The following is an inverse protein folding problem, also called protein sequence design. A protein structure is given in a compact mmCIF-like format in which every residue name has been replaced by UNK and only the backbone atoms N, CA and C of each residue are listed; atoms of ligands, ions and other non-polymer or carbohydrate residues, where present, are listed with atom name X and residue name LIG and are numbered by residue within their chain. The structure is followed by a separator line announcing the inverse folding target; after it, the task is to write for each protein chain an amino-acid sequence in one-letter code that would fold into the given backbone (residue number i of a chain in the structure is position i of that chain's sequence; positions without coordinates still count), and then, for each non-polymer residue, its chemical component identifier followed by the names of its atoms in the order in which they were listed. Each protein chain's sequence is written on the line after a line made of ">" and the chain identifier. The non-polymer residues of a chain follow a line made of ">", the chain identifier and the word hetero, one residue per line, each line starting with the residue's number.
data_IF_059036038480
#
_entry.id   IF_059036038480
#
_cell.length_a   1.000
_cell.length_b   1.000
_cell.length_c   1.000
_cell.angle_alpha   90.00
_cell.angle_beta   90.00
_cell.angle_gamma   90.00
#
_symmetry.space_group_name_H-M   'P 1'
#
loop_
_entity.id
_entity.type
_entity.pdbx_description
1 polymer ?
#
# COMPACT_ATOMS: atom_id res chain seq x y z
N UNK A 1 21.30 -6.65 -21.51
CA UNK A 1 21.11 -6.47 -19.95
C UNK A 1 22.61 -6.81 -19.06
N UNK A 2 23.79 -6.81 -19.24
CA UNK A 2 24.59 -7.57 -18.03
C UNK A 2 25.02 -6.48 -17.85
N UNK A 3 24.48 -5.82 -16.70
CA UNK A 3 25.27 -4.76 -16.23
C UNK A 3 25.50 -5.09 -14.96
N UNK A 4 26.05 -5.55 -14.08
CA UNK A 4 26.41 -6.23 -12.90
C UNK A 4 25.68 -5.14 -11.37
N UNK A 5 25.94 -4.07 -11.54
CA UNK A 5 25.17 -3.12 -10.75
C UNK A 5 23.78 -3.46 -10.78
N UNK A 6 23.05 -3.19 -12.23
CA UNK A 6 21.44 -3.31 -12.28
C UNK A 6 21.19 -5.19 -11.49
N UNK A 7 21.60 -6.14 -11.76
CA UNK A 7 21.59 -7.36 -11.51
C UNK A 7 21.56 -7.24 -9.84
N UNK A 8 22.77 -6.58 -9.56
CA UNK A 8 22.89 -6.43 -7.94
C UNK A 8 21.13 -6.00 -7.30
N UNK A 9 20.96 -4.57 -8.21
CA UNK A 9 20.05 -3.90 -7.35
C UNK A 9 18.31 -5.06 -7.33
N UNK A 10 18.49 -5.46 -8.56
CA UNK A 10 17.22 -6.62 -8.86
C UNK A 10 17.23 -7.33 -7.92
N UNK A 11 18.33 -8.14 -7.40
CA UNK A 11 18.30 -9.24 -6.78
C UNK A 11 18.01 -8.91 -5.45
N UNK A 12 19.00 -8.06 -4.63
CA UNK A 12 18.67 -7.09 -2.98
C UNK A 12 17.23 -6.95 -3.21
N UNK A 13 16.41 -5.91 -4.20
CA UNK A 13 15.44 -5.80 -3.95
C UNK A 13 14.15 -7.04 -4.28
N UNK A 14 14.69 -8.55 -4.84
CA UNK A 14 13.47 -9.34 -4.30
C UNK A 14 14.11 -10.11 -3.23
N UNK A 15 15.19 -9.87 -2.63
CA UNK A 15 15.36 -10.50 -0.91
C UNK A 15 14.49 -9.65 -0.20
N UNK A 16 14.89 -7.98 -0.29
CA UNK A 16 14.47 -6.87 0.63
C UNK A 16 12.87 -6.91 0.66
N UNK A 17 12.25 -6.90 -0.67
CA UNK A 17 11.00 -6.89 -0.91
C UNK A 17 10.03 -8.18 -0.29
N UNK A 18 10.56 -9.51 -0.78
CA UNK A 18 9.85 -10.28 0.14
C UNK A 18 9.86 -10.15 1.46
N UNK A 19 11.63 -10.49 2.09
CA UNK A 19 11.60 -10.23 3.33
C UNK A 19 10.87 -9.49 4.21
N UNK A 20 9.91 -7.83 3.83
CA UNK A 20 9.43 -6.92 4.26
C UNK A 20 8.00 -7.79 4.23
N UNK A 21 7.93 -8.19 3.19
CA UNK A 21 6.40 -8.66 2.54
C UNK A 21 6.10 -9.78 3.84
N UNK A 22 6.39 -10.46 3.41
CA UNK A 22 6.69 -11.82 4.72
C UNK A 22 6.68 -11.12 6.00
N UNK A 23 7.51 -10.19 6.62
CA UNK A 23 7.56 -10.32 8.00
C UNK A 23 6.41 -8.73 8.31
N UNK A 24 6.11 -8.12 7.12
CA UNK A 24 4.82 -7.22 7.51
C UNK A 24 3.54 -7.98 8.30
N UNK A 25 3.65 -9.03 7.22
CA UNK A 25 2.18 -10.11 7.15
C UNK A 25 2.36 -10.59 8.70
N UNK A 26 3.39 -11.22 8.67
CA UNK A 26 3.89 -12.23 9.52
C UNK A 26 3.96 -11.51 11.45
N UNK A 27 4.49 -10.33 11.39
CA UNK A 27 4.23 -9.80 12.15
C UNK A 27 2.33 -8.74 12.74
N UNK A 28 2.21 -8.55 11.54
CA UNK A 28 0.46 -8.16 11.90
C UNK A 28 -0.69 -9.27 12.28
N UNK A 29 -0.27 -10.52 11.52
CA UNK A 29 -0.88 -11.65 12.25
C UNK A 29 -0.35 -11.89 13.91
N UNK A 30 0.71 -12.23 13.75
CA UNK A 30 1.47 -12.47 15.12
C UNK A 30 0.40 -11.54 16.19
N UNK A 31 0.75 -10.22 15.79
CA UNK A 31 0.15 -9.23 16.84
C UNK A 31 -1.64 -8.75 17.43
N UNK A 32 -2.70 -9.41 16.17
CA UNK A 32 -3.57 -10.06 15.82
C UNK A 32 -3.85 -11.12 17.61
N UNK A 33 -3.19 -12.32 16.63
CA UNK A 33 -2.89 -13.26 18.24
C UNK A 33 -2.49 -13.15 19.09
N UNK A 34 -1.09 -12.32 19.02
CA UNK A 34 -0.67 -12.54 20.52
C UNK A 34 -1.07 -11.07 21.67
N UNK A 35 -1.97 -10.30 20.92
CA UNK A 35 -2.77 -9.04 21.97
C UNK A 35 -4.17 -9.98 22.14
N UNK A 36 -5.31 -11.10 20.90
CA UNK A 36 -6.43 -11.26 20.71
C UNK A 36 -7.66 -9.63 20.82
N UNK A 37 -7.03 -8.61 20.16
CA UNK A 37 -7.81 -7.37 20.48
C UNK A 37 -7.53 -6.60 18.67
N UNK A 38 -8.90 -6.84 17.97
CA UNK A 38 -8.32 -6.00 17.00
C UNK A 38 -8.27 -4.60 16.94
N UNK A 39 -8.60 -3.70 18.00
CA UNK A 39 -8.34 -2.53 18.38
C UNK A 39 -6.58 -2.20 18.86
N UNK A 40 -6.79 -2.73 19.32
CA UNK A 40 -4.75 -2.67 19.56
C UNK A 40 -3.92 -3.10 18.27
N UNK A 41 -4.46 -4.38 17.06
CA UNK A 41 -3.73 -4.63 15.98
C UNK A 41 -4.02 -3.32 15.78
N UNK A 42 -5.62 -3.00 14.80
CA UNK A 42 -5.75 -1.84 14.24
C UNK A 42 -5.21 -0.40 14.75
N UNK A 43 -4.80 0.08 15.90
CA UNK A 43 -4.42 0.96 16.10
C UNK A 43 -2.38 0.89 15.85
N UNK A 44 -2.26 0.10 15.69
CA UNK A 44 -0.67 -0.56 15.31
C UNK A 44 -0.53 0.03 14.01
N UNK A 45 -1.58 -0.77 13.49
CA UNK A 45 -1.38 -0.30 11.67
C UNK A 45 -1.59 0.95 11.45
N UNK A 46 -2.69 1.34 11.76
CA UNK A 46 -2.90 2.86 11.46
C UNK A 46 -1.81 3.74 11.84
N UNK A 47 -1.04 3.90 13.09
CA UNK A 47 0.20 4.49 13.68
C UNK A 47 1.27 4.18 12.82
N UNK A 48 1.97 3.10 12.07
CA UNK A 48 2.59 2.80 11.12
C UNK A 48 2.18 2.83 9.88
N UNK A 49 1.63 3.62 9.43
CA UNK A 49 0.95 4.72 8.21
C UNK A 49 1.70 5.94 8.35
N UNK A 50 1.30 6.53 9.08
CA UNK A 50 1.96 8.11 9.50
C UNK A 50 3.78 8.13 9.04
N UNK A 51 4.37 7.14 9.09
CA UNK A 51 5.82 7.87 8.99
C UNK A 51 5.77 8.26 6.91
N UNK A 52 4.90 7.35 6.63
CA UNK A 52 4.88 7.51 4.83
C UNK A 52 4.09 8.74 4.52
N UNK A 53 3.49 9.48 5.14
CA UNK A 53 3.18 10.93 4.84
C UNK A 53 4.25 11.74 5.83
N UNK A 54 4.73 11.70 6.67
CA UNK A 54 5.73 12.34 7.03
C UNK A 54 7.31 12.13 6.09
N UNK A 55 7.71 11.20 5.84
CA UNK A 55 9.09 10.80 5.60
C UNK A 55 9.16 11.50 3.97
N UNK A 56 7.86 10.36 3.04
CA UNK A 56 7.80 10.47 1.84
C UNK A 56 8.25 12.11 1.23
N UNK A 57 8.02 13.26 1.62
CA UNK A 57 8.72 14.19 0.92
C UNK A 57 10.71 14.36 1.53
N UNK A 58 10.69 14.15 2.46
CA UNK A 58 12.07 13.96 2.87
C UNK A 58 12.83 12.70 2.23
N UNK A 59 12.40 11.38 1.72
CA UNK A 59 13.11 11.04 0.87
C UNK A 59 13.50 11.08 -0.50
N UNK A 60 12.29 11.85 -1.36
CA UNK A 60 12.55 12.08 -2.56
C UNK A 60 14.11 13.22 -2.14
N UNK A 61 14.25 14.40 -1.11
CA UNK A 61 15.12 15.15 -1.19
C UNK A 61 16.71 14.04 -0.77
N UNK A 62 15.98 13.60 0.09
CA UNK A 62 17.47 12.79 0.79
C UNK A 62 18.01 11.72 -0.73
N UNK A 63 17.56 11.39 -1.53
CA UNK A 63 17.69 10.41 -2.81
C UNK A 63 18.64 11.43 -3.60
N UNK A 64 18.35 12.32 -3.56
CA UNK A 64 19.16 13.61 -4.45
C UNK A 64 19.93 14.21 -4.25
N UNK A 65 20.37 14.01 -2.85
CA UNK A 65 21.43 15.28 -1.55
C UNK A 65 22.40 14.38 -1.23
N UNK A 66 21.80 12.85 -0.94
CA UNK A 66 23.18 12.12 -0.70
C UNK A 66 23.22 10.83 -1.64
N UNK A 67 24.38 10.27 -1.50
CA UNK A 67 24.84 9.12 -2.23
C UNK A 67 24.06 7.74 -1.79
N UNK A 68 23.05 7.45 -3.07
CA UNK A 68 21.98 6.66 -2.56
C UNK A 68 22.46 5.39 -2.61
N UNK A 69 24.00 4.64 -2.96
CA UNK A 69 24.29 3.36 -2.34
C UNK A 69 24.28 3.36 -1.08
N UNK A 70 24.58 5.12 -0.14
CA UNK A 70 24.69 4.89 1.46
C UNK A 70 23.69 4.72 1.96
N UNK A 71 22.53 5.40 1.21
CA UNK A 71 21.23 5.56 1.64
C UNK A 71 20.77 3.99 1.97
N UNK A 72 20.87 2.85 0.88
CA UNK A 72 20.22 1.38 0.68
C UNK A 72 21.18 0.87 1.96
N UNK A 73 22.43 1.01 1.58
CA UNK A 73 23.45 -0.01 2.05
C UNK A 73 23.63 0.06 4.18
N UNK A 74 22.67 1.67 4.37
CA UNK A 74 22.76 2.42 5.78
C UNK A 74 21.22 2.11 6.52
N UNK A 75 20.74 1.97 5.29
CA UNK A 75 19.38 1.45 5.90
C UNK A 75 19.02 -0.16 6.25
N UNK A 76 19.74 -1.08 5.33
CA UNK A 76 19.16 -2.16 5.25
C UNK A 76 20.11 -2.93 6.38
N UNK A 77 21.02 -2.45 6.87
CA UNK A 77 22.07 -2.50 7.75
C UNK A 77 21.39 -2.10 9.38
N UNK A 78 20.80 -1.22 9.30
CA UNK A 78 19.96 -0.69 10.37
C UNK A 78 19.02 -1.21 10.33
N UNK A 79 17.81 -2.06 9.79
CA UNK A 79 16.81 -2.82 9.74
C UNK A 79 17.00 -4.23 10.06
N UNK A 80 18.63 -4.28 9.66
CA UNK A 80 19.19 -6.24 10.05
C UNK A 80 19.26 -5.85 11.46
N UNK A 81 20.03 -4.90 11.81
CA UNK A 81 20.33 -4.52 13.28
C UNK A 81 19.07 -4.79 14.27
N UNK A 82 18.03 -4.07 13.70
CA UNK A 82 16.42 -3.14 14.55
C UNK A 82 15.78 -4.56 14.34
N UNK A 83 16.06 -5.80 13.63
CA UNK A 83 14.61 -6.70 13.28
C UNK A 83 15.49 -7.76 14.29
N UNK A 84 17.31 -7.70 14.17
CA UNK A 84 18.14 -8.54 15.01
C UNK A 84 17.71 -8.31 16.60
N UNK A 85 17.89 -7.17 17.12
CA UNK A 85 17.50 -6.88 18.68
C UNK A 85 15.99 -7.57 18.79
N UNK A 86 15.01 -6.91 17.85
CA UNK A 86 13.77 -7.60 18.00
C UNK A 86 13.75 -9.25 18.43
N UNK A 87 15.09 -9.92 17.29
CA UNK A 87 14.48 -11.71 17.19
C UNK A 87 14.83 -12.09 18.63
N UNK A 88 16.14 -11.04 19.55
CA UNK A 88 16.58 -11.51 20.43
C UNK A 88 15.67 -11.66 21.66
N UNK A 89 14.65 -10.26 21.64
CA UNK A 89 13.55 -10.17 22.75
C UNK A 89 12.43 -11.22 22.54
N UNK A 90 12.58 -11.01 21.28
CA UNK A 90 11.12 -12.73 21.04
C UNK A 90 11.50 -13.63 22.02
N UNK A 91 12.95 -14.19 21.38
CA UNK A 91 13.33 -15.24 21.55
C UNK A 91 13.05 -15.32 23.65
N UNK A 92 13.61 -14.36 24.15
CA UNK A 92 13.66 -14.73 25.61
C UNK A 92 12.01 -14.47 25.85
N UNK A 93 10.46 -14.44 25.32
CA UNK A 93 9.58 -13.80 25.21
C UNK A 93 9.00 -12.68 26.36
N UNK A 94 10.08 -12.12 26.73
CA UNK A 94 10.15 -10.82 26.94
C UNK A 94 9.16 -9.55 25.65
N UNK A 95 8.08 -10.16 24.87
CA UNK A 95 7.50 -9.47 23.63
C UNK A 95 6.11 -8.43 24.47
N UNK A 96 5.72 -7.23 23.73
CA UNK A 96 4.90 -6.57 24.09
C UNK A 96 4.39 -6.31 22.54
N UNK A 97 2.91 -6.03 22.87
CA UNK A 97 2.30 -5.33 21.79
C UNK A 97 2.79 -3.64 21.40
N UNK A 98 3.43 -3.05 22.19
CA UNK A 98 4.12 -2.16 22.46
C UNK A 98 5.63 -1.98 21.54
N UNK A 99 6.47 -3.16 21.99
CA UNK A 99 7.86 -3.35 21.19
C UNK A 99 7.31 -3.80 19.54
N UNK A 100 6.55 -4.44 19.29
CA UNK A 100 6.18 -5.08 18.16
C UNK A 100 5.88 -3.56 17.32
N UNK A 101 4.96 -2.34 17.75
CA UNK A 101 4.91 -1.32 16.66
C UNK A 101 5.41 -0.79 16.47
N UNK A 102 6.49 -0.14 17.60
CA UNK A 102 7.80 0.17 17.79
C UNK A 102 8.79 -0.09 16.34
N UNK A 103 8.82 -1.46 16.57
CA UNK A 103 9.49 -1.96 15.07
C UNK A 103 8.65 -1.94 14.03
N UNK A 104 7.39 -2.14 14.02
CA UNK A 104 6.76 -1.56 12.90
C UNK A 104 6.78 -0.34 12.08
N UNK A 105 6.86 0.69 12.99
CA UNK A 105 6.73 2.23 13.04
C UNK A 105 8.07 2.23 12.37
N UNK A 106 9.48 1.64 13.25
CA UNK A 106 10.76 2.21 12.83
C UNK A 106 10.96 1.83 11.10
N UNK A 107 10.29 -0.03 10.99
CA UNK A 107 10.62 0.19 9.61
C UNK A 107 9.93 1.10 8.83
N UNK A 108 8.80 1.14 9.23
CA UNK A 108 7.96 1.89 7.81
C UNK A 108 8.84 3.19 7.75
N UNK A 109 9.20 3.63 8.35
CA UNK A 109 10.54 5.42 8.20
C UNK A 109 11.52 4.40 6.96
N UNK A 110 12.14 3.47 7.51
CA UNK A 110 13.25 2.69 6.47
C UNK A 110 12.45 2.69 4.83
N UNK A 111 11.79 1.80 5.10
CA UNK A 111 10.76 1.78 3.82
C UNK A 111 10.45 2.94 3.20
N UNK A 112 10.01 4.09 3.61
CA UNK A 112 9.97 5.38 3.14
C UNK A 112 10.88 5.83 2.44
N UNK A 113 12.00 5.89 3.05
CA UNK A 113 13.62 6.57 2.71
C UNK A 113 13.95 5.63 1.55
N UNK A 114 13.99 4.41 1.63
CA UNK A 114 14.70 3.44 0.66
C UNK A 114 13.80 2.96 -0.53
N UNK A 115 12.82 3.18 -0.50
CA UNK A 115 12.07 3.15 -2.22
C UNK A 115 12.71 4.24 -3.04
N UNK A 116 12.57 5.30 -2.94
CA UNK A 116 13.14 6.21 -3.83
C UNK A 116 14.75 6.45 -3.95
N UNK A 117 15.10 6.12 -2.83
CA UNK A 117 16.65 5.70 -3.63
C UNK A 117 17.14 4.94 -4.40
N UNK A 118 16.23 3.29 -4.48
CA UNK A 118 16.27 2.13 -5.41
C UNK A 118 15.98 2.96 -6.75
N UNK A 119 14.88 3.73 -7.00
CA UNK A 119 14.11 4.19 -8.29
C UNK A 119 14.96 5.43 -8.75
N UNK A 120 15.66 6.18 -7.91
CA UNK A 120 16.62 7.04 -8.38
C UNK A 120 18.25 6.98 -8.58
N UNK A 121 18.58 5.89 -8.47
CA UNK A 121 19.38 4.77 -8.82
C UNK A 121 19.60 3.93 -10.22
N UNK A 122 18.24 3.66 -10.24
CA UNK A 122 18.36 3.06 -12.20
C UNK A 122 18.85 4.03 -13.32
N UNK A 123 18.54 5.47 -13.20
CA UNK A 123 19.32 6.49 -14.52
C UNK A 123 20.55 6.37 -14.40
N UNK A 124 21.49 5.92 -13.55
CA UNK A 124 22.56 6.33 -13.15
C UNK A 124 23.59 4.65 -13.42
N UNK A 125 23.11 3.75 -13.25
CA UNK A 125 23.40 2.60 -13.60
C UNK A 125 23.16 2.12 -15.21
N UNK A 126 21.84 2.35 -15.35
CA UNK A 126 21.35 2.03 -16.59
C UNK A 126 21.71 2.69 -18.01
N UNK A 127 21.69 2.96 -19.43
CA UNK A 127 22.01 3.23 -20.08
C UNK A 127 20.24 3.98 -20.35
N UNK A 128 20.42 4.87 -21.12
CA UNK A 128 18.89 5.58 -21.38
C UNK A 128 18.40 4.47 -22.10
N UNK A 129 18.84 3.89 -23.55
CA UNK A 129 17.73 2.60 -23.89
C UNK A 129 17.28 1.63 -23.47
N UNK A 130 18.31 1.17 -22.65
CA UNK A 130 17.67 0.17 -21.65
C UNK A 130 16.77 0.91 -20.18
N UNK A 131 16.29 1.84 -19.92
CA UNK A 131 15.55 2.32 -18.80
C UNK A 131 13.98 2.10 -18.79
N UNK A 132 13.26 2.07 -19.98
CA UNK A 132 11.66 1.77 -20.03
C UNK A 132 12.03 0.26 -19.49
N UNK A 133 13.09 -0.73 -19.88
CA UNK A 133 13.01 -3.01 -19.68
C UNK A 133 13.52 -2.32 -18.34
N UNK A 134 14.68 -1.88 -17.58
CA UNK A 134 15.26 -1.72 -16.23
C UNK A 134 13.49 -1.60 -15.32
N UNK A 135 12.91 -0.31 -15.34
CA UNK A 135 12.17 0.16 -14.84
C UNK A 135 10.42 -1.11 -15.20
N UNK A 136 10.48 -1.72 -16.14
CA UNK A 136 9.39 -3.28 -16.50
C UNK A 136 10.19 -3.79 -15.39
N UNK A 137 11.54 -4.03 -15.32
CA UNK A 137 12.06 -5.30 -14.40
C UNK A 137 11.55 -4.93 -13.28
N UNK A 138 11.88 -3.74 -12.45
CA UNK A 138 11.73 -3.60 -10.67
C UNK A 138 9.99 -3.37 -10.59
N UNK A 139 9.33 -3.00 -11.67
CA UNK A 139 7.91 -3.09 -11.17
C UNK A 139 7.15 -4.77 -11.48
N UNK A 140 7.51 -5.55 -11.85
CA UNK A 140 7.52 -6.65 -12.11
C UNK A 140 7.70 -7.23 -11.23
N UNK A 141 8.79 -6.67 -10.39
CA UNK A 141 9.15 -7.93 -8.96
C UNK A 141 8.40 -7.09 -7.69
N UNK A 142 8.00 -6.09 -7.92
CA UNK A 142 6.86 -5.37 -6.66
C UNK A 142 5.65 -6.36 -7.14
N UNK A 143 5.52 -6.08 -8.44
CA UNK A 143 4.21 -7.15 -9.17
C UNK A 143 4.07 -8.70 -8.32
N UNK A 144 5.23 -9.14 -8.73
CA UNK A 144 5.36 -10.49 -7.68
C UNK A 144 5.26 -10.58 -6.47
N UNK A 145 5.76 -10.33 -5.89
CA UNK A 145 6.11 -10.16 -4.51
C UNK A 145 4.54 -9.56 -3.63
N UNK A 146 3.84 -8.63 -4.22
CA UNK A 146 2.47 -8.60 -3.74
C UNK A 146 1.52 -9.54 -3.88
N UNK A 147 1.71 -10.47 -5.06
CA UNK A 147 0.88 -11.82 -4.65
C UNK A 147 1.29 -12.95 -4.21
N UNK A 148 2.63 -13.23 -4.35
CA UNK A 148 3.39 -14.49 -3.82
C UNK A 148 3.45 -13.79 -2.82
N UNK A 149 4.07 -12.65 -2.32
CA UNK A 149 4.57 -12.16 -0.60
C UNK A 149 3.91 -12.42 0.05
N UNK A 150 2.31 -12.60 0.40
CA UNK A 150 1.17 -12.98 1.46
C UNK A 150 1.04 -14.34 1.74
N UNK A 151 0.74 -15.25 0.33
CA UNK A 151 1.13 -16.97 0.57
C UNK A 151 1.60 -17.25 0.80
N UNK A 152 3.03 -16.54 0.45
CA UNK A 152 4.73 -17.34 0.93
C UNK A 152 4.60 -16.86 2.78
N UNK A 153 3.93 -15.92 2.82
CA UNK A 153 3.74 -15.52 4.69
C UNK A 153 3.25 -16.11 5.21
N UNK A 154 1.85 -16.40 4.64
CA UNK A 154 0.66 -17.35 5.27
C UNK A 154 1.24 -18.54 5.77
N UNK A 155 1.97 -19.26 4.81
CA UNK A 155 2.67 -20.70 4.32
C UNK A 155 3.79 -20.23 5.71
N UNK A 156 4.85 -19.44 5.69
CA UNK A 156 5.99 -19.56 6.22
C UNK A 156 5.76 -19.33 7.68
N UNK A 157 4.55 -18.39 7.97
CA UNK A 157 4.27 -17.82 9.93
C UNK A 157 3.41 -19.40 10.19
N UNK A 158 2.34 -20.18 9.34
CA UNK A 158 2.17 -21.26 9.91
C UNK A 158 2.85 -22.84 10.20
N UNK A 159 4.14 -22.92 9.15
CA UNK A 159 4.75 -23.77 9.90
C UNK A 159 6.03 -23.55 10.78
N UNK A 160 6.50 -22.01 10.55
CA UNK A 160 7.82 -22.32 11.51
C UNK A 160 7.41 -20.94 12.53
N UNK A 161 6.29 -20.27 12.51
CA UNK A 161 5.56 -19.31 13.22
C UNK A 161 6.93 -17.80 12.96
N UNK A 162 6.65 -16.80 13.98
CA UNK A 162 6.96 -15.85 13.99
C UNK A 162 8.61 -15.61 14.11
N UNK A 163 9.06 -16.10 15.31
CA UNK A 163 10.46 -16.26 15.75
C UNK A 163 11.61 -16.69 14.84
N UNK A 164 11.19 -17.42 14.07
CA UNK A 164 11.80 -17.77 12.88
C UNK A 164 12.17 -16.86 11.44
N UNK A 165 10.60 -16.22 11.11
CA UNK A 165 10.50 -15.68 10.43
C UNK A 165 11.27 -14.28 10.49
N UNK A 166 11.20 -14.01 11.92
CA UNK A 166 12.13 -12.35 12.03
C UNK A 166 13.82 -12.93 11.83
N UNK A 167 13.73 -13.75 12.60
CA UNK A 167 15.43 -14.01 12.01
C UNK A 167 16.02 -14.49 10.81
N UNK A 168 15.06 -14.91 10.30
CA UNK A 168 15.41 -14.99 8.58
C UNK A 168 15.19 -13.65 7.88
N UNK A 169 14.20 -13.37 8.35
CA UNK A 169 14.89 -11.42 7.84
C UNK A 169 15.75 -10.53 8.45
N UNK A 170 16.21 -10.43 9.26
CA UNK A 170 17.51 -10.37 9.72
C UNK A 170 18.23 -10.39 9.01
N UNK A 171 18.64 -11.95 8.88
CA UNK A 171 19.44 -12.25 7.61
C UNK A 171 19.36 -12.08 6.42
N UNK A 172 18.20 -11.68 5.68
CA UNK A 172 17.73 -10.99 4.63
C UNK A 172 18.25 -9.81 4.39
N UNK A 173 18.18 -8.76 5.47
CA UNK A 173 17.97 -7.36 5.46
C UNK A 173 19.98 -7.54 5.43
N UNK A 174 20.90 -7.78 6.36
CA UNK A 174 22.04 -8.22 6.38
C UNK A 174 22.55 -8.46 5.08
N UNK A 175 22.32 -9.58 4.06
CA UNK A 175 22.23 -9.94 3.39
C UNK A 175 22.43 -9.01 2.05
N UNK A 176 21.29 -8.77 1.57
CA UNK A 176 20.72 -7.26 1.23
C UNK A 176 21.84 -6.69 1.07
N UNK A 177 22.29 -5.67 2.31
CA UNK A 177 23.51 -4.94 2.71
C UNK A 177 24.31 -4.92 2.33
N UNK A 178 25.02 -6.28 2.26
CA UNK A 178 26.37 -6.70 2.17
C UNK A 178 26.78 -6.99 0.98
N UNK A 179 25.36 -7.26 -0.46
CA UNK A 179 25.21 -7.19 -1.70
C UNK A 179 25.11 -5.95 -2.15
N UNK A 180 24.70 -5.17 -1.10
CA UNK A 180 24.56 -3.27 -1.88
C UNK A 180 26.08 -2.64 -1.76
N UNK A 181 27.18 -2.94 -0.54
CA UNK A 181 28.17 -2.63 -0.48
C UNK A 181 29.24 -2.68 -1.97
N UNK A 182 28.62 -3.47 -2.65
CA UNK A 182 29.71 -3.87 -3.85
C UNK A 182 29.13 -3.05 -5.23
N UNK A 183 27.48 -2.07 -5.05
CA UNK A 183 27.58 -1.28 -5.96
C UNK A 183 28.37 -0.27 -6.41
N UNK A 184 28.09 0.40 -7.51
CA UNK A 184 29.10 1.27 -8.03
C UNK A 184 28.01 2.38 -8.37
N UNK A 185 27.75 3.02 -7.84
CA UNK A 185 26.78 4.21 -8.09
C UNK A 185 27.78 5.84 -7.73
N UNK A 186 27.46 6.53 -9.31
CA UNK A 186 28.69 7.90 -8.94
C UNK A 186 27.81 8.40 -7.59
N UNK A 187 28.67 9.47 -6.92
CA UNK A 187 28.58 10.54 -6.46
C UNK A 187 27.60 11.48 -6.84
N UNK A 188 26.65 11.72 -6.48
CA UNK A 188 24.99 12.44 -6.37
C UNK A 188 26.44 13.98 -6.40
N UNK A 189 26.32 14.98 -7.63
CA UNK A 189 27.03 16.24 -7.50
C UNK A 189 26.85 17.01 -6.00
N UNK A 190 27.75 17.40 -5.45
CA UNK A 190 27.28 18.19 -4.21
C UNK A 190 27.47 19.13 -4.35
N UNK A 191 25.67 19.69 -4.22
CA UNK A 191 25.64 21.17 -3.87
C UNK A 191 25.47 21.40 -2.67
N UNK A 192 26.54 22.16 -2.15
CA UNK A 192 26.81 22.33 -0.68
C UNK A 192 25.72 22.91 0.04
N UNK A 193 24.87 23.57 -0.81
CA UNK A 193 23.27 24.23 -0.10
C UNK A 193 22.65 23.81 0.43
N UNK A 194 22.77 22.19 -0.24
CA UNK A 194 21.68 21.29 0.05
C UNK A 194 21.34 20.35 1.26
N UNK A 195 22.47 20.09 1.63
CA UNK A 195 22.71 19.37 2.95
C UNK A 195 22.61 20.06 4.38
N UNK A 196 22.91 20.88 4.78
CA UNK A 196 22.32 21.27 5.54
C UNK A 196 20.76 22.18 5.82
N UNK A 197 20.36 21.93 4.93
CA UNK A 197 18.31 22.23 4.93
C UNK A 197 17.73 21.32 4.85
N UNK A 198 18.60 19.60 4.59
CA UNK A 198 17.16 18.54 4.79
C UNK A 198 15.75 18.45 6.00
N UNK A 199 16.15 18.64 6.85
CA UNK A 199 14.98 18.41 7.51
C UNK A 199 15.00 19.76 8.07
N UNK A 200 14.69 21.54 7.41
CA UNK A 200 14.14 22.46 7.49
C UNK A 200 13.13 22.50 7.78
N UNK A 201 11.88 22.80 8.62
CA UNK A 201 10.68 23.27 8.98
C UNK A 201 9.80 24.17 8.29
N UNK A 202 11.14 24.90 7.22
CA UNK A 202 11.00 25.50 6.05
C UNK A 202 10.21 24.81 4.83
N UNK A 203 11.65 23.72 4.20
CA UNK A 203 10.62 22.15 3.57
C UNK A 203 9.25 22.02 3.83
N UNK A 204 9.31 21.61 5.11
CA UNK A 204 8.35 20.27 5.85
C UNK A 204 6.60 22.09 5.73
N UNK A 205 6.60 23.48 6.44
CA UNK A 205 6.08 24.20 5.69
C UNK A 205 5.86 24.81 4.43
N UNK A 206 6.83 24.51 3.22
CA UNK A 206 6.46 24.25 2.04
C UNK A 206 5.50 23.36 1.09
N UNK A 207 5.94 21.88 2.03
CA UNK A 207 5.19 20.81 1.14
C UNK A 207 3.72 20.81 2.02
N UNK A 208 3.22 21.71 3.35
CA UNK A 208 2.00 21.67 3.30
C UNK A 208 1.53 22.66 2.58
N UNK A 209 1.81 23.79 2.20
CA UNK A 209 1.68 25.17 1.25
C UNK A 209 1.30 24.40 -0.19
N UNK A 210 2.49 24.05 -0.63
CA UNK A 210 2.15 23.15 -1.96
C UNK A 210 0.66 22.32 -2.20
N UNK A 211 0.49 21.64 -0.96
CA UNK A 211 -0.45 20.76 -0.61
C UNK A 211 -2.10 21.52 -0.63
N UNK A 212 -1.69 22.61 0.65
CA UNK A 212 -3.05 23.63 0.30
C UNK A 212 -3.17 23.98 -0.49
N UNK A 213 -2.39 24.56 -1.80
CA UNK A 213 -2.15 25.23 -2.62
C UNK A 213 -2.92 24.29 -4.32
N UNK A 214 -2.80 23.05 -4.11
CA UNK A 214 -3.39 22.20 -4.80
C UNK A 214 -4.82 21.95 -4.53
N UNK A 215 -5.17 21.82 -3.36
CA UNK A 215 -6.43 22.02 -2.71
C UNK A 215 -7.48 22.66 -3.25
N UNK A 216 -6.68 24.25 -3.25
CA UNK A 216 -7.59 25.61 -3.98
C UNK A 216 -7.98 25.46 -5.36
N UNK A 217 -6.56 25.10 -5.60
CA UNK A 217 -6.61 25.24 -7.11
C UNK A 217 -8.02 24.31 -7.98
N UNK A 218 -7.84 22.60 -7.06
CA UNK A 218 -8.59 21.69 -7.45
C UNK A 218 -10.23 22.11 -7.15
N UNK A 219 -10.38 23.19 -6.23
CA UNK A 219 -11.73 23.33 -5.52
C UNK A 219 -12.47 24.36 -6.64
N UNK A 220 -11.52 25.33 -6.86
CA UNK A 220 -11.94 26.56 -7.67
C UNK A 220 -12.02 26.09 -9.19
N UNK A 221 -10.68 25.15 -10.02
CA UNK A 221 -11.04 25.00 -11.33
C UNK A 221 -10.82 23.60 -12.09
N UNK A 222 -10.88 22.66 -10.75
CA UNK A 222 -11.29 21.36 -10.94
C UNK A 222 -11.33 20.53 -10.28
N UNK A 223 -13.15 21.03 -10.26
CA UNK A 223 -14.27 19.69 -9.11
C UNK A 223 -14.26 18.42 -9.84
N UNK A 224 -14.20 18.36 -10.37
CA UNK A 224 -14.09 16.70 -10.73
C UNK A 224 -13.31 15.81 -10.36
N UNK A 225 -11.47 16.60 -10.87
CA UNK A 225 -10.20 15.90 -9.89
C UNK A 225 -10.64 16.25 -8.76
N UNK A 226 -11.21 16.70 -7.77
CA UNK A 226 -11.24 16.95 -6.14
C UNK A 226 -12.13 15.47 -6.26
N UNK A 227 -13.06 15.58 -6.92
CA UNK A 227 -14.60 14.25 -6.26
C UNK A 227 -13.64 13.20 -6.61
N UNK A 228 -12.84 13.01 -7.57
CA UNK A 228 -12.10 11.79 -7.77
C UNK A 228 -11.10 11.49 -6.21
N UNK A 229 -10.25 12.38 -5.84
CA UNK A 229 -9.67 12.25 -5.01
C UNK A 229 -10.22 11.90 -3.54
N UNK A 230 -11.48 12.92 -3.50
CA UNK A 230 -12.83 12.83 -2.23
C UNK A 230 -12.83 11.19 -2.33
N UNK A 231 -13.31 10.29 -3.75
CA UNK A 231 -13.39 9.02 -3.85
C UNK A 231 -12.22 8.22 -3.17
N UNK A 232 -11.18 8.54 -3.43
CA UNK A 232 -10.18 7.55 -3.00
C UNK A 232 -9.79 7.81 -1.76
N UNK A 233 -10.19 8.95 -1.31
CA UNK A 233 -10.50 8.56 0.54
C UNK A 233 -11.46 7.75 1.05
N UNK A 234 -12.38 8.08 0.65
CA UNK A 234 -13.68 7.36 0.96
C UNK A 234 -13.36 5.98 0.75
N UNK A 235 -12.51 5.36 -0.52
CA UNK A 235 -12.09 3.75 -0.53
C UNK A 235 -11.09 3.24 0.40
N UNK A 236 -10.59 4.30 0.56
CA UNK A 236 -9.56 3.38 2.04
C UNK A 236 -9.93 4.10 3.32
N UNK A 237 -11.20 4.31 3.32
CA UNK A 237 -11.80 4.32 4.95
C UNK A 237 -12.35 3.64 4.82
N UNK A 238 -13.26 3.36 4.20
CA UNK A 238 -14.05 1.36 3.98
C UNK A 238 -14.05 0.24 3.68
N UNK A 239 -12.73 0.20 2.34
CA UNK A 239 -12.74 -1.16 1.93
C UNK A 239 -11.35 -1.36 2.19
N UNK A 240 -10.39 -0.54 2.35
CA UNK A 240 -9.01 -1.14 3.01
C UNK A 240 -8.73 -1.62 3.94
N UNK A 241 -9.67 -1.44 5.57
CA UNK A 241 -9.99 -2.17 6.76
C UNK A 241 -10.65 -3.42 6.50
N UNK A 242 -11.70 -3.75 5.23
CA UNK A 242 -11.92 -4.97 5.28
C UNK A 242 -11.18 -6.00 4.97
N UNK A 243 -9.92 -5.77 4.16
CA UNK A 243 -8.74 -6.87 3.92
C UNK A 243 -7.63 -6.82 4.88
N UNK A 244 -7.39 -5.28 5.61
CA UNK A 244 -6.40 -5.23 6.56
C UNK A 244 -6.69 -5.72 8.09
N UNK A 245 -8.06 -5.28 8.40
CA UNK A 245 -8.12 -5.79 9.56
C UNK A 245 -9.63 -7.13 9.83
N UNK A 246 -10.88 -6.55 8.98
CA UNK A 246 -11.80 -7.80 9.19
C UNK A 246 -11.16 -9.40 8.12
N UNK A 247 -10.28 -9.75 7.15
CA UNK A 247 -9.89 -10.49 6.38
C UNK A 247 -8.75 -11.32 7.82
N UNK A 248 -8.18 -10.90 8.36
CA UNK A 248 -7.39 -11.58 8.99
C UNK A 248 -8.13 -11.96 10.55
N UNK A 249 -8.91 -11.10 10.93
CA UNK A 249 -10.02 -11.29 12.05
C UNK A 249 -11.09 -12.56 11.48
N UNK A 250 -11.23 -12.34 10.55
CA UNK A 250 -12.56 -13.05 10.12
C UNK A 250 -12.24 -14.89 9.89
N UNK A 251 -11.18 -14.70 9.32
CA UNK A 251 -10.12 -15.99 9.10
C UNK A 251 -9.64 -16.97 10.01
N UNK A 252 -8.64 -16.29 10.96
CA UNK A 252 -8.24 -16.79 11.91
C UNK A 252 -8.76 -16.61 13.32
N UNK A 253 -9.11 -15.56 13.07
CA UNK A 253 -10.15 -15.40 14.81
C UNK A 253 -11.87 -15.90 15.02
N UNK A 254 -12.50 -15.71 13.84
CA UNK A 254 -13.83 -16.14 13.53
C UNK A 254 -13.85 -17.52 12.98
N UNK A 255 -13.20 -17.97 12.17
CA UNK A 255 -13.28 -19.52 11.59
C UNK A 255 -12.07 -20.25 12.08
N UNK A 256 -11.41 -19.64 13.06
CA UNK A 256 -10.47 -20.33 12.90
C UNK A 256 -9.72 -21.34 12.40
N UNK A 257 -9.26 -20.61 10.94
CA UNK A 257 -8.49 -21.23 10.11
C UNK A 257 -7.39 -21.01 9.84
N UNK A 258 -6.02 -22.11 9.56
CA UNK A 258 -4.69 -21.70 9.46
C UNK A 258 -4.32 -20.61 8.67
N UNK A 259 -3.09 -20.06 9.42
CA UNK A 259 -2.65 -18.52 8.19
C UNK A 259 -2.15 -18.62 7.02
N UNK A 260 -1.77 -19.82 6.61
CA UNK A 260 -2.03 -20.19 5.25
C UNK A 260 -3.48 -19.81 4.21
N UNK A 261 -4.42 -20.32 5.05
CA UNK A 261 -5.54 -19.77 4.46
C UNK A 261 -6.19 -18.48 4.18
N UNK A 262 -5.31 -17.86 5.05
CA UNK A 262 -5.34 -15.90 5.11
C UNK A 262 -4.50 -15.69 4.25
N UNK A 263 -3.17 -15.86 3.71
CA UNK A 263 -2.03 -15.89 2.99
C UNK A 263 -3.18 -16.31 1.46
N UNK A 264 -3.73 -16.86 1.32
CA UNK A 264 -4.24 -17.68 0.35
C UNK A 264 -5.32 -17.07 -0.49
N UNK A 265 -6.06 -16.53 0.79
CA UNK A 265 -7.15 -14.89 0.08
C UNK A 265 -6.54 -14.22 0.24
N UNK A 266 -5.72 -13.51 0.45
CA UNK A 266 -4.63 -12.11 0.47
C UNK A 266 -4.45 -12.51 -1.03
N UNK A 267 -3.42 -13.28 -1.39
CA UNK A 267 -3.29 -13.67 -2.86
C UNK A 267 -4.79 -13.17 -3.96
N UNK A 268 -5.44 -14.32 -3.29
CA UNK A 268 -6.66 -13.69 -4.64
C UNK A 268 -7.18 -12.51 -4.57
N UNK A 269 -7.22 -11.60 -3.95
CA UNK A 269 -7.47 -10.60 -3.84
C UNK A 269 -6.91 -9.71 -4.72
N UNK A 270 -5.23 -10.33 -4.44
CA UNK A 270 -4.52 -9.45 -5.57
C UNK A 270 -4.72 -9.55 -7.02
N UNK A 271 -4.88 -11.11 -7.37
CA UNK A 271 -5.76 -11.78 -8.40
C UNK A 271 -6.60 -10.62 -9.11
N UNK A 272 -7.33 -10.17 -8.02
CA UNK A 272 -8.38 -9.41 -8.81
C UNK A 272 -7.85 -7.90 -8.65
N UNK A 273 -6.94 -7.52 -8.84
CA UNK A 273 -6.45 -5.82 -9.13
C UNK A 273 -5.44 -6.19 -10.21
N UNK A 274 -4.72 -7.32 -10.75
CA UNK A 274 -4.43 -8.16 -12.16
C UNK A 274 -5.08 -8.14 -12.75
N UNK A 275 -6.51 -8.76 -12.73
CA UNK A 275 -7.44 -9.11 -13.74
C UNK A 275 -7.93 -8.03 -14.30
N UNK A 276 -8.17 -6.57 -13.26
CA UNK A 276 -8.68 -5.46 -13.50
C UNK A 276 -7.73 -4.67 -14.65
N UNK A 277 -6.33 -4.37 -14.01
CA UNK A 277 -6.08 -4.01 -15.00
C UNK A 277 -5.19 -4.42 -16.23
N UNK A 278 -5.48 -5.77 -16.55
CA UNK A 278 -5.38 -6.87 -17.85
C UNK A 278 -6.71 -6.28 -18.17
N UNK A 279 -7.92 -6.21 -17.56
CA UNK A 279 -8.72 -6.18 -18.59
C UNK A 279 -8.76 -4.92 -19.24
N UNK A 280 -8.60 -3.34 -18.16
CA UNK A 280 -8.93 -2.26 -19.02
C UNK A 280 -7.42 -1.99 -19.77
N UNK A 281 -6.39 -2.72 -20.27
CA UNK A 281 -5.38 -2.25 -21.05
C UNK A 281 -6.05 -3.41 -22.78
N UNK A 282 -6.27 -4.21 -22.46
CA UNK A 282 -6.75 -4.87 -23.48
C UNK A 282 -8.36 -4.46 -24.31
N UNK A 283 -9.08 -3.90 -23.52
CA UNK A 283 -10.05 -3.08 -23.71
C UNK A 283 -10.71 -1.88 -23.11
N UNK A 284 -9.74 -1.05 -23.48
CA UNK A 284 -9.62 0.15 -23.11
C UNK A 284 -10.78 1.25 -23.68
N UNK A 285 -11.67 0.89 -24.69
CA UNK A 285 -12.73 1.43 -25.55
C UNK A 285 -13.46 1.07 -24.70
N UNK A 286 -13.70 0.10 -23.99
CA UNK A 286 -15.32 0.08 -22.76
C UNK A 286 -15.45 0.65 -21.79
N UNK A 287 -13.89 1.53 -21.19
CA UNK A 287 -13.68 2.64 -20.37
C UNK A 287 -14.32 4.18 -21.05
N UNK A 288 -15.14 4.57 -19.88
CA UNK A 288 -15.37 5.73 -20.29
C UNK A 288 -15.18 6.79 -19.00
N UNK A 289 -15.27 7.89 -18.70
CA UNK A 289 -15.15 8.70 -17.22
C UNK A 289 -16.85 9.15 -17.41
N UNK A 290 -17.34 9.30 -18.65
CA UNK A 290 -19.11 8.67 -18.63
C UNK A 290 -19.48 7.85 -17.64
N UNK A 291 -19.05 6.71 -17.51
CA UNK A 291 -19.75 5.03 -17.18
C UNK A 291 -18.48 5.20 -16.07
N UNK A 292 -17.32 5.91 -15.45
CA UNK A 292 -16.93 5.45 -14.08
C UNK A 292 -17.30 4.80 -13.10
N UNK A 293 -18.67 5.45 -12.84
CA UNK A 293 -19.78 4.70 -11.55
C UNK A 293 -19.52 3.07 -11.58
N UNK A 294 -19.43 2.74 -12.93
CA UNK A 294 -19.91 1.60 -13.21
C UNK A 294 -18.95 0.52 -12.79
N UNK A 295 -17.63 0.64 -12.70
CA UNK A 295 -16.38 0.32 -12.38
C UNK A 295 -16.88 0.20 -10.93
N UNK A 296 -17.45 0.58 -10.28
CA UNK A 296 -17.47 0.50 -9.16
C UNK A 296 -18.40 -0.57 -8.36
N UNK A 297 -19.33 -1.32 -9.51
CA UNK A 297 -20.28 -2.05 -8.89
C UNK A 297 -19.57 -3.42 -8.63
N UNK A 298 -18.48 -3.86 -9.03
CA UNK A 298 -17.83 -5.38 -8.48
C UNK A 298 -17.84 -5.53 -7.37
N UNK A 299 -16.92 -3.92 -6.46
CA UNK A 299 -16.89 -3.93 -5.21
C UNK A 299 -18.25 -3.97 -4.33
N UNK A 300 -19.23 -3.25 -4.86
CA UNK A 300 -20.73 -3.46 -3.60
C UNK A 300 -21.23 -5.30 -4.01
N UNK A 301 -20.82 -5.74 -5.08
CA UNK A 301 -20.72 -7.20 -5.38
C UNK A 301 -20.48 -7.86 -4.25
N UNK A 302 -19.08 -7.78 -4.23
CA UNK A 302 -18.17 -8.26 -3.36
C UNK A 302 -18.14 -8.50 -2.02
N UNK A 303 -18.42 -6.58 -1.52
CA UNK A 303 -19.07 -6.49 -0.01
C UNK A 303 -20.46 -7.09 0.50
N UNK A 304 -21.00 -6.49 -0.95
CA UNK A 304 -22.70 -7.39 -0.31
C UNK A 304 -22.09 -9.35 0.05
N UNK A 305 -21.56 -9.98 -1.15
CA UNK A 305 -21.12 -11.06 -0.60
C UNK A 305 -20.76 -11.72 0.97
N UNK A 306 -19.62 -10.66 1.14
CA UNK A 306 -19.35 -10.73 2.31
C UNK A 306 -19.92 -10.53 3.91
N UNK A 307 -20.99 -9.48 3.40
CA UNK A 307 -21.91 -9.28 4.42
C UNK A 307 -22.90 -10.73 4.31
N UNK A 308 -23.40 -11.14 3.72
CA UNK A 308 -23.95 -12.61 4.01
C UNK A 308 -23.35 -13.61 4.99
N UNK A 309 -21.98 -13.53 4.79
CA UNK A 309 -21.14 -14.52 5.74
C UNK A 309 -21.43 -14.05 7.20
N UNK A 310 -21.59 -13.13 7.48
CA UNK A 310 -22.33 -13.08 8.81
C UNK A 310 -23.78 -13.38 9.03
N UNK A 311 -23.81 -14.32 8.62
CA UNK A 311 -25.76 -14.28 8.77
C UNK A 311 -25.91 -15.79 8.79
N UNK A 312 -25.09 -16.63 8.05
CA UNK A 312 -25.14 -18.04 7.48
C UNK A 312 -23.97 -19.01 7.75
N UNK A 313 -24.24 -19.94 8.69
CA UNK A 313 -23.43 -20.57 8.83
C UNK A 313 -22.94 -21.94 8.17
N UNK A 314 -21.98 -22.27 7.15
CA UNK A 314 -21.60 -22.94 6.36
C UNK A 314 -20.23 -23.66 6.19
N UNK A 315 -19.49 -24.55 6.20
CA UNK A 315 -18.15 -24.79 5.88
C UNK A 315 -16.87 -23.51 6.30
N UNK A 316 -16.55 -23.70 7.18
CA UNK A 316 -15.23 -22.71 7.36
C UNK A 316 -14.83 -22.40 5.86
N UNK A 317 -14.08 -23.62 4.98
CA UNK A 317 -13.64 -23.23 4.26
C UNK A 317 -14.11 -22.46 3.39
N UNK A 318 -15.16 -23.24 3.14
CA UNK A 318 -16.25 -22.30 1.98
C UNK A 318 -16.57 -20.85 2.29
N UNK A 319 -16.31 -20.31 4.02
CA UNK A 319 -16.63 -19.17 4.01
C UNK A 319 -15.59 -18.21 4.23
N UNK A 320 -14.48 -19.05 3.65
CA UNK A 320 -13.13 -18.08 3.48
C UNK A 320 -13.40 -18.01 1.83
N UNK A 321 -14.08 -19.23 1.42
CA UNK A 321 -13.53 -19.08 -0.25
C UNK A 321 -14.64 -17.84 -0.68
N UNK A 322 -15.89 -17.72 -0.61
CA UNK A 322 -16.65 -16.78 -0.57
C UNK A 322 -16.20 -15.55 -0.16
N UNK A 323 -15.16 -15.48 1.03
CA UNK A 323 -14.75 -14.14 1.71
C UNK A 323 -13.92 -13.74 0.07
N UNK A 324 -12.56 -14.55 -0.07
CA UNK A 324 -11.82 -14.56 -1.28
C UNK A 324 -12.27 -14.15 -2.29
N UNK A 325 -13.67 -14.26 -3.08
CA UNK A 325 -14.28 -14.24 -4.20
C UNK A 325 -14.35 -12.64 -3.77
N UNK A 326 -15.47 -12.01 -3.01
CA UNK A 326 -15.30 -10.94 -2.59
C UNK A 326 -14.69 -9.83 -2.11
N UNK A 327 -13.13 -9.83 -1.69
CA UNK A 327 -11.87 -9.28 -2.28
C UNK A 327 -11.75 -9.08 -3.62
N UNK A 328 -11.67 -10.36 -4.32
CA UNK A 328 -11.56 -10.14 -5.60
C UNK A 328 -12.05 -9.69 -6.42
N UNK A 329 -13.83 -9.23 -6.03
CA UNK A 329 -14.24 -7.89 -6.97
C UNK A 329 -13.69 -7.12 -6.11
N UNK A 330 -13.41 -6.40 -5.13
CA UNK A 330 -13.36 -5.40 -4.66
C UNK A 330 -12.01 -5.20 -5.70
N UNK A 331 -11.04 -5.94 -5.47
CA UNK A 331 -9.68 -5.31 -5.73
C UNK A 331 -9.78 -5.38 -7.19
N UNK A 332 -10.41 -6.08 -7.88
CA UNK A 332 -10.76 -5.74 -9.72
C UNK A 332 -11.68 -4.47 -9.50
N UNK A 333 -12.19 -4.20 -8.76
CA UNK A 333 -13.03 -2.89 -9.31
C UNK A 333 -12.38 -1.61 -8.82
N UNK A 334 -11.82 -1.68 -8.07
CA UNK A 334 -10.26 -0.68 -7.38
C UNK A 334 -9.55 -0.20 -8.59
N UNK A 335 -8.88 -1.51 -9.34
CA UNK A 335 -7.95 -1.33 -10.31
C UNK A 335 -8.58 -0.58 -11.73
N UNK A 336 -9.60 -1.28 -11.94
CA UNK A 336 -9.83 -0.53 -12.88
C UNK A 336 -10.64 1.09 -12.93
N UNK A 337 -11.28 1.24 -11.55
CA UNK A 337 -11.42 2.63 -11.15
C UNK A 337 -10.04 4.03 -11.12
N UNK A 338 -9.27 3.23 -10.68
CA UNK A 338 -7.70 3.80 -10.18
C UNK A 338 -7.18 4.04 -11.64
N UNK A 339 -6.89 3.08 -12.83
CA UNK A 339 -6.49 3.33 -14.01
C UNK A 339 -7.24 4.67 -14.53
N UNK A 340 -8.66 4.48 -14.67
CA UNK A 340 -9.57 5.37 -15.17
C UNK A 340 -9.15 6.32 -14.82
N UNK A 341 -9.09 6.81 -13.23
CA UNK A 341 -9.48 7.63 -12.87
C UNK A 341 -8.01 8.65 -12.85
N UNK A 342 -6.99 8.00 -12.68
CA UNK A 342 -5.68 8.55 -12.48
C UNK A 342 -5.44 8.92 -14.63
N UNK A 343 -5.79 8.39 -15.44
CA UNK A 343 -5.32 8.69 -16.47
C UNK A 343 -6.29 9.69 -16.88
N UNK A 344 -7.59 10.18 -16.28
CA UNK A 344 -8.40 11.59 -16.49
C UNK A 344 -7.31 12.54 -15.80
N UNK A 345 -7.07 12.29 -14.77
CA UNK A 345 -6.14 13.35 -13.67
C UNK A 345 -5.14 13.89 -14.54
N UNK A 346 -4.24 13.01 -15.05
CA UNK A 346 -3.13 13.27 -16.10
C UNK A 346 -3.99 14.15 -17.13
N UNK A 347 -4.51 13.68 -18.07
CA UNK A 347 -5.36 14.66 -18.96
C UNK A 347 -6.21 15.79 -18.90
N UNK A 348 -6.21 16.10 -17.49
CA UNK A 348 -6.90 17.44 -17.19
C UNK A 348 -6.07 18.29 -16.44
N UNK A 349 -5.35 17.98 -16.02
CA UNK A 349 -4.49 18.89 -14.77
C UNK A 349 -3.23 19.08 -15.47
N UNK A 350 -2.54 20.62 -15.81
CA UNK A 350 -1.66 21.15 -16.65
C UNK A 350 -0.08 20.40 -16.16
N UNK A 351 0.91 19.89 -17.06
CA UNK A 351 2.18 19.56 -16.66
C UNK A 351 2.84 20.08 -15.79
N UNK A 352 2.37 21.28 -15.83
CA UNK A 352 3.34 22.26 -14.07
C UNK A 352 2.23 22.04 -13.14
N UNK A 353 1.42 21.46 -12.80
CA UNK A 353 0.48 21.33 -11.55
C UNK A 353 0.53 19.64 -11.29
N UNK A 354 1.22 19.26 -12.07
CA UNK A 354 0.69 17.09 -12.43
C UNK A 354 1.28 16.89 -11.00
N UNK A 355 2.48 17.22 -10.68
CA UNK A 355 3.27 16.67 -9.61
C UNK A 355 2.71 16.74 -8.14
N UNK A 356 2.33 17.99 -8.04
CA UNK A 356 1.50 18.69 -6.57
C UNK A 356 0.37 18.03 -6.66
N UNK A 357 -0.55 17.97 -7.68
CA UNK A 357 -1.75 17.49 -7.86
C UNK A 357 -1.53 15.40 -7.10
N UNK A 358 -0.81 15.22 -7.78
CA UNK A 358 -0.30 13.61 -7.77
C UNK A 358 -0.16 13.17 -6.08
N UNK A 359 0.92 14.43 -6.00
CA UNK A 359 0.98 14.46 -4.38
C UNK A 359 0.17 14.74 -3.22
N UNK A 360 -0.90 15.27 -3.69
CA UNK A 360 -1.85 15.36 -3.07
C UNK A 360 -3.05 14.53 -2.82
N UNK A 361 -2.93 13.57 -4.27
CA UNK A 361 -4.32 12.52 -4.05
C UNK A 361 -3.21 11.61 -3.53
N UNK A 362 -2.26 11.38 -3.48
CA UNK A 362 -1.29 10.08 -2.33
C UNK A 362 -1.57 10.50 -1.42
N UNK A 363 -1.33 11.87 -0.80
CA UNK A 363 -1.23 12.27 0.82
C UNK A 363 -2.75 11.55 0.90
N UNK A 364 -3.80 12.56 0.69
CA UNK A 364 -4.92 11.98 0.99
C UNK A 364 -5.39 10.66 0.97
N UNK A 365 -5.15 9.92 -0.24
CA UNK A 365 -5.36 8.57 -0.17
C UNK A 365 -4.50 8.10 1.23
N UNK A 366 -3.30 8.14 1.48
CA UNK A 366 -2.76 7.36 2.31
C UNK A 366 -3.28 7.84 3.99
N UNK A 367 -3.52 8.82 4.15
CA UNK A 367 -3.68 9.75 5.21
C UNK A 367 -5.45 8.86 5.94
N UNK A 368 -5.90 9.01 4.65
CA UNK A 368 -6.99 8.02 5.15
C UNK A 368 -7.57 6.68 5.44
N UNK A 369 -6.37 5.95 5.56
CA UNK A 369 -6.11 4.30 5.78
C UNK A 369 -6.40 4.14 7.48
N UNK A 370 -5.83 5.10 7.69
CA UNK A 370 -5.82 5.23 9.49
C UNK A 370 -6.74 5.60 10.07
N UNK A 371 -8.06 6.39 9.63
CA UNK A 371 -9.08 6.49 10.33
C UNK A 371 -10.37 4.98 10.14
N UNK A 372 -10.03 4.94 8.70
CA UNK A 372 -10.60 3.55 8.53
C UNK A 372 -10.00 2.29 9.46
N UNK A 373 -8.98 2.22 9.48
CA UNK A 373 -8.43 0.76 10.23
C UNK A 373 -8.99 0.74 12.02
N UNK A 374 -8.86 2.03 12.34
CA UNK A 374 -9.57 2.48 13.72
C UNK A 374 -10.35 2.12 14.19
N UNK A 375 -11.89 2.64 13.61
CA UNK A 375 -13.12 2.45 12.96
C UNK A 375 -13.54 1.10 13.16
N UNK A 376 -12.59 -0.03 12.31
CA UNK A 376 -13.26 -1.27 12.59
C UNK A 376 -12.66 -2.09 13.24
N UNK A 377 -11.23 -1.59 13.65
CA UNK A 377 -11.00 -2.12 14.79
C UNK A 377 -11.72 -2.13 16.04
N UNK A 378 -12.21 -1.11 16.53
CA UNK A 378 -12.73 -0.54 17.54
C UNK A 378 -13.66 -0.83 17.13
N UNK A 379 -14.85 -0.91 16.37
CA UNK A 379 -16.61 -1.39 16.39
C UNK A 379 -16.63 -3.18 16.04
N UNK A 380 -15.07 -3.78 15.63
CA UNK A 380 -15.04 -5.48 16.52
C UNK A 380 -15.21 -5.57 17.49
N UNK A 381 -13.93 -5.13 18.12
CA UNK A 381 -13.80 -4.88 19.88
C UNK A 381 -15.07 -4.82 20.68
N UNK A 382 -16.01 -3.90 19.92
CA UNK A 382 -17.18 -3.43 20.94
C UNK A 382 -17.95 -4.99 20.45
N UNK A 383 -17.52 -5.27 20.14
CA UNK A 383 -18.90 -6.89 20.01
C UNK A 383 -19.45 -6.90 18.52
N UNK A 384 -19.71 -5.86 18.05
CA UNK A 384 -20.90 -5.73 16.85
C UNK A 384 -20.80 -6.41 15.72
N UNK A 385 -21.88 -7.54 15.30
CA UNK A 385 -21.75 -8.52 14.43
C UNK A 385 -20.90 -7.98 12.83
N UNK A 386 -20.34 -8.60 12.92
CA UNK A 386 -19.37 -8.56 11.38
C UNK A 386 -20.13 -8.69 10.17
N UNK A 387 -21.38 -9.37 10.08
CA UNK A 387 -22.57 -8.61 9.41
C UNK A 387 -22.91 -7.40 9.09
N UNK A 388 -23.14 -6.94 10.50
CA UNK A 388 -23.46 -5.36 10.58
C UNK A 388 -22.42 -4.59 10.06
N UNK A 389 -21.36 -4.72 10.70
CA UNK A 389 -20.32 -4.12 10.29
C UNK A 389 -20.18 -3.93 8.48
N UNK A 390 -20.38 -4.79 7.97
CA UNK A 390 -20.47 -5.30 6.31
C UNK A 390 -21.81 -4.93 5.90
N UNK A 391 -22.35 -4.44 5.91
CA UNK A 391 -23.90 -4.18 5.63
C UNK A 391 -24.09 -2.71 5.74
N UNK A 392 -23.56 -2.06 6.75
CA UNK A 392 -23.36 -0.51 6.94
C UNK A 392 -22.27 -0.07 5.75
N UNK A 393 -21.29 -0.71 5.75
CA UNK A 393 -20.35 -0.29 4.51
C UNK A 393 -20.82 -0.83 3.33
N UNK A 394 -21.65 -1.83 2.93
CA UNK A 394 -22.21 -1.59 1.84
C UNK A 394 -22.91 -0.14 1.51
N UNK A 395 -24.06 0.00 2.43
CA UNK A 395 -24.84 0.86 2.44
C UNK A 395 -23.79 2.56 1.81
N UNK A 396 -22.33 2.67 2.55
CA UNK A 396 -21.77 3.75 2.32
C UNK A 396 -21.00 3.64 1.17
N UNK A 397 -20.85 2.31 0.05
CA UNK A 397 -20.36 2.05 -1.35
C UNK A 397 -21.33 2.30 -2.05
N UNK A 398 -22.77 2.70 -1.92
CA UNK A 398 -24.03 2.72 -2.69
C UNK A 398 -23.68 4.17 -2.85
N UNK A 399 -23.99 4.71 -1.65
CA UNK A 399 -23.37 6.47 -1.45
C UNK A 399 -22.45 6.59 -2.01
N UNK A 400 -21.64 5.81 -1.88
CA UNK A 400 -19.83 6.50 -3.21
C UNK A 400 -20.38 6.60 -5.00
N UNK A 401 -21.14 5.14 -5.02
CA UNK A 401 -21.13 5.30 -6.20
C UNK A 401 -22.19 6.40 -6.52
N UNK A 402 -23.44 6.56 -5.86
CA UNK A 402 -24.04 7.85 -5.89
C UNK A 402 -23.43 8.88 -6.46
N UNK A 403 -22.47 9.59 -5.39
CA UNK A 403 -21.59 10.65 -5.82
C UNK A 403 -20.73 10.46 -6.66
N UNK A 404 -19.86 9.32 -7.11
CA UNK A 404 -18.99 9.33 -8.29
C UNK A 404 -20.23 9.52 -9.52
N UNK A 405 -21.28 8.87 -9.73
CA UNK A 405 -22.14 9.45 -10.67
C UNK A 405 -22.78 10.61 -10.97
N UNK A 406 -23.30 11.29 -9.77
CA UNK A 406 -23.61 12.82 -9.93
C UNK A 406 -22.21 13.79 -10.04
N UNK A 407 -21.20 13.36 -9.45
CA UNK A 407 -20.26 14.26 -9.03
C UNK A 407 -18.44 14.43 -10.44
N UNK A 408 -18.83 12.99 -10.93
CA UNK A 408 -17.78 12.82 -12.03
C UNK A 408 -18.71 12.56 -13.27
N UNK A 409 -19.38 11.52 -13.32
CA UNK A 409 -19.61 10.82 -14.54
C UNK A 409 -20.94 11.90 -15.37
N UNK A 410 -21.70 12.08 -14.62
CA UNK A 410 -22.92 13.42 -15.30
C UNK A 410 -22.12 14.56 -15.39
N UNK A 411 -20.87 15.02 -14.42
CA UNK A 411 -20.42 16.08 -15.03
C UNK A 411 -19.16 16.65 -16.20
N UNK A 412 -18.65 15.29 -16.47
CA UNK A 412 -18.21 14.95 -17.84
C UNK A 412 -19.06 15.09 -18.93
N UNK A 413 -20.09 14.52 -18.61
CA UNK A 413 -21.09 14.40 -19.51
C UNK A 413 -21.52 15.71 -20.19
N UNK A 414 -22.20 16.58 -19.15
CA UNK A 414 -22.10 17.92 -19.15
C UNK A 414 -21.26 18.73 -19.79
N UNK A 415 -20.40 18.73 -19.30
CA UNK A 415 -19.00 19.62 -20.09
C UNK A 415 -18.55 19.21 -21.40
N UNK A 416 -19.11 18.02 -21.96
CA UNK A 416 -18.69 17.74 -23.32
C UNK A 416 -19.79 17.82 -23.91
N UNK A 417 -21.04 17.39 -23.91
CA UNK A 417 -22.13 18.29 -24.56
C UNK A 417 -22.33 19.73 -25.01
N UNK A 418 -21.52 20.46 -23.83
CA UNK A 418 -21.18 22.11 -23.62
C UNK A 418 -20.02 22.49 -24.63
N UNK A 419 -19.43 21.51 -25.24
CA UNK A 419 -17.98 21.73 -26.06
C UNK A 419 -18.76 21.27 -27.29
N UNK A 420 -19.31 20.50 -28.21
CA UNK A 420 -19.76 20.01 -28.63
C UNK A 420 -20.73 20.87 -29.60
#
# INVERSE_FOLDING_TARGET
>A
MRNKNFLIIVIGQIISLFGNAIQRFSMSLYLLEFTGSTAVFSQILAISTIPYIIFAPISGKLSDSVNRKKIMVYLDFFCAALIGIYAFILLRGNDSALIVGTVMFILSICYTLYGPAVTSSIPQIVDEENLTSANGIINQVGSIVNVVGPILAGILYGLLGIKVIVIINAVSFLLSAIMEMFLDIPDVAKNDESTEKLVSMDFIKKSFGDMKDSFVYLKKEKKVVLAIIASYAFCNIFLVPILSIVAPYFINVLLELPSEIYGIVEGVCVLGMILGGFWISIKPKMFSMKKVHYTYYPMIAGVTLMSILGFIKINNYAMATIFAFGGLLIMLSLSLSNVLTLTFIQKQVPSNMLGRVSAFSVAVATISVAPGQLLYGQVIDMGIPLGIILIVTVIFNIGLVVFIKKRVSDTVVESEEKAA
#
